data_IF_697276856823
#
_entry.id   IF_697276856823
#
_cell.length_a   1.000
_cell.length_b   1.000
_cell.length_c   1.000
_cell.angle_alpha   90.00
_cell.angle_beta   90.00
_cell.angle_gamma   90.00
#
_symmetry.space_group_name_H-M   'P 1'
#
loop_
_entity.id
_entity.type
_entity.pdbx_description
1 polymer ?
#
# COMPACT_ATOMS: atom_id res chain seq x y z
N UNK A 1 14.65 9.52 0.29
CA UNK A 1 14.51 8.15 -0.56
C UNK A 1 13.29 7.20 0.22
N UNK A 2 11.77 8.13 0.35
CA UNK A 2 10.58 7.33 0.54
C UNK A 2 9.62 6.71 -0.20
N UNK A 3 9.66 7.29 -1.41
CA UNK A 3 9.03 6.48 -2.06
C UNK A 3 8.97 4.64 -3.10
N UNK A 4 10.23 4.54 -2.44
CA UNK A 4 10.62 3.13 -2.87
C UNK A 4 10.12 1.75 -1.82
N UNK A 5 9.90 2.36 -0.15
CA UNK A 5 9.64 1.42 0.53
C UNK A 5 7.60 1.28 0.68
N UNK A 6 6.91 2.28 0.15
CA UNK A 6 5.79 2.43 -0.24
C UNK A 6 5.27 1.12 -1.23
N UNK A 7 5.75 1.72 -2.51
CA UNK A 7 5.84 0.53 -4.14
C UNK A 7 5.66 -0.98 -3.25
N UNK A 8 7.24 -1.10 -2.83
CA UNK A 8 7.55 -2.75 -2.30
C UNK A 8 6.80 -2.86 -1.83
N UNK A 9 6.05 -2.42 -0.35
CA UNK A 9 4.52 -3.15 0.28
C UNK A 9 3.32 -2.95 -0.24
N UNK A 10 3.08 -2.68 -1.30
CA UNK A 10 2.61 -2.73 -2.54
C UNK A 10 2.31 -4.15 -3.21
N UNK A 11 3.50 -3.89 -4.02
CA UNK A 11 3.76 -5.07 -4.46
C UNK A 11 3.87 -6.45 -3.95
N UNK A 12 4.02 -6.36 -2.79
CA UNK A 12 3.89 -7.27 -2.00
C UNK A 12 2.10 -8.26 -0.93
N UNK A 13 1.79 -6.90 -1.11
CA UNK A 13 -0.01 -7.23 -0.29
C UNK A 13 -0.70 -7.62 -1.91
N UNK A 14 0.00 -6.71 -3.51
CA UNK A 14 -1.20 -7.70 -4.28
C UNK A 14 -0.36 -8.83 -4.65
N UNK A 15 1.02 -9.50 -4.11
CA UNK A 15 1.52 -10.52 -4.46
C UNK A 15 0.82 -11.78 -3.31
N UNK A 16 0.49 -11.22 -2.52
CA UNK A 16 -0.48 -11.38 -1.22
C UNK A 16 -1.72 -12.03 -1.85
N UNK A 17 -2.39 -11.46 -2.88
CA UNK A 17 -3.94 -11.72 -3.56
C UNK A 17 -4.55 -10.18 -2.91
N UNK A 18 -4.11 -9.37 -2.33
CA UNK A 18 -4.76 -7.94 -2.88
C UNK A 18 -5.22 -7.36 -3.60
N UNK A 19 -6.34 -6.85 -3.53
CA UNK A 19 -6.38 -6.12 -4.98
C UNK A 19 -6.22 -4.41 -5.14
N UNK A 20 -6.02 -3.99 -5.66
CA UNK A 20 -5.31 -2.43 -5.54
C UNK A 20 -7.45 -1.91 -5.22
N UNK A 21 -8.75 -2.62 -5.23
CA UNK A 21 -9.64 -1.72 -4.93
C UNK A 21 -9.63 -1.87 -2.93
N UNK A 22 -9.27 -2.94 -2.83
CA UNK A 22 -9.68 -3.24 -1.42
C UNK A 22 -7.91 -2.62 -0.36
N UNK A 23 -6.81 -2.27 -1.60
CA UNK A 23 -5.81 -1.31 -0.51
C UNK A 23 -6.05 0.01 -0.66
N UNK A 24 -7.54 0.41 -1.78
CA UNK A 24 -7.44 1.76 -1.61
C UNK A 24 -8.78 2.34 -0.80
N UNK A 25 -9.76 1.15 -1.04
CA UNK A 25 -11.09 0.98 0.33
C UNK A 25 -10.43 1.50 1.44
N UNK A 26 -9.37 0.35 1.94
CA UNK A 26 -8.97 0.43 3.42
C UNK A 26 -8.53 2.37 3.39
N UNK A 27 -7.26 2.35 2.38
CA UNK A 27 -6.46 4.04 2.93
C UNK A 27 -7.62 5.07 2.91
N UNK A 28 -8.78 4.98 2.29
CA UNK A 28 -9.95 5.98 1.78
C UNK A 28 -9.22 6.94 0.84
N UNK A 29 -8.73 6.05 -0.54
CA UNK A 29 -8.66 7.38 -1.65
C UNK A 29 -9.01 6.23 -2.53
N UNK A 30 -8.64 6.27 -3.94
CA UNK A 30 -9.15 5.58 -5.26
C UNK A 30 -7.98 5.12 -5.59
N UNK A 31 -8.58 3.64 -6.39
CA UNK A 31 -7.73 3.06 -6.46
C UNK A 31 -6.23 3.17 -8.01
N UNK A 32 -6.92 4.30 -8.43
CA UNK A 32 -5.80 5.38 -9.20
C UNK A 32 -4.72 6.10 -8.49
N UNK A 33 -5.15 5.96 -7.00
CA UNK A 33 -3.81 6.81 -6.03
C UNK A 33 -3.03 5.77 -6.20
N UNK A 34 -3.59 4.18 -5.62
CA UNK A 34 -2.47 3.05 -5.48
C UNK A 34 -2.03 3.06 -6.41
N UNK A 35 -2.34 3.21 -7.73
CA UNK A 35 -1.27 2.48 -8.78
C UNK A 35 -0.55 3.65 -9.20
N UNK A 36 -0.70 4.87 -8.36
CA UNK A 36 0.16 6.12 -8.90
C UNK A 36 1.63 5.87 -7.76
N UNK A 37 1.46 5.48 -6.94
CA UNK A 37 1.92 4.97 -5.53
C UNK A 37 3.15 4.29 -6.08
N UNK A 38 2.60 3.08 -6.37
CA UNK A 38 3.23 1.81 -6.87
C UNK A 38 3.96 2.03 -7.68
N UNK A 39 3.65 2.91 -9.59
CA UNK A 39 4.83 3.09 -10.03
C UNK A 39 5.82 4.65 -9.82
N UNK A 40 5.85 5.03 -8.74
CA UNK A 40 6.88 6.06 -7.92
C UNK A 40 6.48 7.43 -8.50
N UNK A 41 5.00 7.90 -9.13
CA UNK A 41 4.63 9.07 -9.89
C UNK A 41 3.85 9.81 -8.44
N UNK A 42 3.66 9.08 -7.38
CA UNK A 42 3.16 10.00 -5.90
C UNK A 42 4.59 9.01 -4.96
N UNK A 43 5.28 9.82 -4.65
CA UNK A 43 6.42 9.91 -3.60
C UNK A 43 6.44 9.63 -2.13
N UNK A 44 5.06 10.87 -1.98
CA UNK A 44 4.83 11.28 -0.77
C UNK A 44 2.87 11.09 -0.43
N UNK A 45 2.22 10.28 -0.40
CA UNK A 45 0.82 10.18 -0.28
C UNK A 45 0.92 10.84 1.16
N UNK A 46 -0.35 11.58 1.34
CA UNK A 46 -0.72 11.59 2.83
C UNK A 46 -0.95 10.85 3.76
N UNK A 47 -0.21 11.28 4.71
CA UNK A 47 -0.14 10.59 5.99
C UNK A 47 -0.82 9.31 6.34
N UNK A 48 -2.08 9.40 5.86
CA UNK A 48 -3.31 8.09 6.09
C UNK A 48 -3.52 7.24 5.09
N UNK A 49 -2.80 7.45 3.56
CA UNK A 49 -2.92 6.21 2.73
C UNK A 49 -1.57 5.86 2.92
N UNK A 50 -0.21 6.35 3.04
CA UNK A 50 1.07 5.50 4.11
C UNK A 50 0.75 4.75 4.98
N UNK A 51 0.00 5.03 5.98
CA UNK A 51 -0.44 4.27 7.23
C UNK A 51 -0.79 2.98 7.12
N UNK A 52 -2.17 3.32 6.44
CA UNK A 52 -3.15 2.35 5.54
C UNK A 52 -2.12 0.91 5.31
N UNK A 53 -1.41 1.19 4.04
CA UNK A 53 -0.19 0.64 3.65
C UNK A 53 0.10 -0.46 4.56
N UNK A 54 0.96 0.57 4.99
CA UNK A 54 1.91 -0.04 6.01
C UNK A 54 1.08 -0.95 7.23
N UNK A 55 0.06 -0.44 7.61
CA UNK A 55 -0.97 -1.56 8.45
C UNK A 55 -1.04 -2.97 7.93
N UNK A 56 -1.63 -3.02 6.73
CA UNK A 56 -1.94 -3.83 5.68
C UNK A 56 -0.92 -4.91 5.48
N UNK A 57 0.43 -3.93 5.47
CA UNK A 57 1.57 -5.03 5.28
C UNK A 57 2.07 -5.70 6.23
N UNK A 58 1.81 -5.21 7.65
CA UNK A 58 2.26 -5.64 8.60
C UNK A 58 1.19 -6.78 8.59
N UNK A 59 -0.02 -6.78 8.79
CA UNK A 59 -0.96 -7.42 8.24
C UNK A 59 -0.88 -8.88 7.92
N UNK A 60 -0.23 -8.76 7.03
CA UNK A 60 0.67 -9.89 5.72
C UNK A 60 1.97 -10.83 6.83
N UNK A 61 2.71 -10.64 7.67
CA UNK A 61 3.39 -11.14 7.87
C UNK A 61 2.64 -12.02 9.48
N UNK A 62 2.83 -13.05 9.08
CA UNK A 62 1.81 -14.02 10.13
C UNK A 62 2.02 -13.81 11.53
N UNK A 63 0.98 -13.30 11.88
CA UNK A 63 0.52 -13.16 13.12
C UNK A 63 1.27 -14.51 14.31
N UNK A 64 2.71 -14.26 14.61
CA UNK A 64 3.24 -15.16 14.89
C UNK A 64 2.32 -15.54 16.66
N UNK A 65 1.84 -17.16 16.05
CA UNK A 65 1.10 -18.03 16.67
C UNK A 65 2.00 -18.36 18.66
#
# INVERSE_FOLDING_TARGET
MHGTELAEKLEALLASGVTYKAIAERAGCDASTIYRIRSGAITNPLYSTGRAIDEMHAELKPRAA
#
